data_IF_498028680715
#
_entry.id   IF_498028680715
#
_cell.length_a   1.000
_cell.length_b   1.000
_cell.length_c   1.000
_cell.angle_alpha   90.00
_cell.angle_beta   90.00
_cell.angle_gamma   90.00
#
_symmetry.space_group_name_H-M   'P 1'
#
loop_
_entity.id
_entity.type
_entity.pdbx_description
1 polymer ?
#
# COMPACT_ATOMS: atom_id res chain seq x y z
N UNK A 1 44.43 -53.77 75.68
CA UNK A 1 45.36 -54.18 75.49
C UNK A 1 44.91 -54.68 73.98
N UNK A 2 45.75 -54.20 73.09
CA UNK A 2 46.09 -54.70 71.51
C UNK A 2 45.45 -56.03 70.52
N UNK A 3 43.97 -55.74 70.16
CA UNK A 3 43.67 -56.33 68.70
C UNK A 3 45.18 -56.14 68.12
N UNK A 4 45.80 -57.22 67.49
CA UNK A 4 46.82 -56.81 66.34
C UNK A 4 46.57 -56.36 65.11
N UNK A 5 47.34 -55.89 64.56
CA UNK A 5 47.57 -55.57 63.12
C UNK A 5 46.68 -56.60 61.55
N UNK A 6 45.34 -56.21 61.72
CA UNK A 6 44.71 -56.72 60.67
C UNK A 6 45.61 -56.70 59.48
N UNK A 7 46.24 -57.48 58.82
CA UNK A 7 46.36 -57.64 57.67
C UNK A 7 45.94 -56.71 56.72
N UNK A 8 46.79 -55.88 55.87
CA UNK A 8 46.18 -55.00 54.89
C UNK A 8 44.91 -55.58 53.74
N UNK A 9 45.08 -56.86 53.39
CA UNK A 9 43.98 -57.88 52.60
C UNK A 9 42.91 -57.95 53.00
N UNK A 10 42.80 -58.11 54.68
CA UNK A 10 41.29 -58.15 55.76
C UNK A 10 41.12 -56.62 55.65
N UNK A 11 42.34 -55.79 55.37
CA UNK A 11 40.74 -53.98 55.53
C UNK A 11 40.26 -54.44 54.30
N UNK A 12 41.26 -54.32 52.56
CA UNK A 12 40.43 -54.54 51.48
C UNK A 12 39.11 -54.98 51.43
N UNK A 13 39.35 -56.00 51.90
CA UNK A 13 38.10 -57.09 51.91
C UNK A 13 36.93 -56.61 53.01
N UNK A 14 37.29 -56.25 53.80
CA UNK A 14 36.18 -55.67 54.49
C UNK A 14 35.69 -54.49 53.87
N UNK A 15 36.58 -53.34 53.26
CA UNK A 15 36.07 -51.90 52.43
C UNK A 15 35.40 -52.39 51.26
N UNK A 16 35.58 -53.78 50.49
CA UNK A 16 34.74 -54.03 49.22
C UNK A 16 34.02 -54.50 49.38
N UNK A 17 33.67 -54.73 50.44
CA UNK A 17 32.00 -55.35 51.07
C UNK A 17 30.98 -54.36 51.64
N UNK A 18 31.56 -53.07 51.72
CA UNK A 18 30.54 -52.49 52.53
C UNK A 18 30.49 -50.98 51.37
N UNK A 19 31.34 -51.44 50.20
CA UNK A 19 31.24 -50.63 49.23
C UNK A 19 30.38 -51.46 48.11
N UNK A 20 29.90 -52.54 48.01
CA UNK A 20 29.02 -53.36 47.63
C UNK A 20 29.55 -54.34 46.39
N UNK A 21 31.27 -54.41 46.13
CA UNK A 21 31.90 -55.06 45.40
C UNK A 21 31.83 -56.50 45.40
N UNK A 22 30.83 -57.56 44.12
CA UNK A 22 30.70 -58.32 44.45
C UNK A 22 31.60 -59.12 42.95
N UNK A 23 32.94 -59.53 43.63
CA UNK A 23 33.76 -59.36 43.02
C UNK A 23 33.61 -60.52 41.66
N UNK A 24 32.84 -60.44 40.49
CA UNK A 24 32.54 -60.97 39.23
C UNK A 24 32.48 -60.30 38.15
N UNK A 25 33.53 -59.89 37.90
CA UNK A 25 33.71 -59.18 36.48
C UNK A 25 33.99 -61.01 35.32
N UNK A 26 33.26 -60.57 34.01
CA UNK A 26 33.12 -62.04 33.34
C UNK A 26 34.58 -61.60 32.51
N UNK A 27 35.45 -63.28 32.73
CA UNK A 27 36.38 -63.76 32.24
C UNK A 27 37.83 -63.57 32.51
N UNK A 28 38.63 -64.57 33.27
CA UNK A 28 39.14 -65.33 33.49
C UNK A 28 40.00 -65.84 34.45
N UNK A 29 40.90 -66.76 34.21
CA UNK A 29 41.19 -67.96 34.80
C UNK A 29 41.10 -67.74 36.32
N UNK A 30 41.28 -69.66 36.63
CA UNK A 30 40.79 -69.62 38.32
C UNK A 30 41.98 -69.94 39.26
N UNK A 31 43.36 -69.18 39.05
CA UNK A 31 44.13 -69.14 39.55
C UNK A 31 45.36 -67.88 39.91
N UNK A 32 45.10 -67.41 40.71
CA UNK A 32 46.01 -66.19 41.23
C UNK A 32 45.56 -66.28 42.54
N UNK A 33 46.55 -66.64 42.91
CA UNK A 33 47.14 -66.38 44.83
C UNK A 33 46.85 -65.08 45.02
N UNK A 34 46.79 -64.45 46.40
CA UNK A 34 46.05 -63.74 47.15
C UNK A 34 46.13 -61.81 46.95
N UNK A 35 47.40 -61.83 45.52
CA UNK A 35 47.60 -60.23 45.82
C UNK A 35 47.21 -59.93 44.23
N UNK A 36 46.18 -61.16 43.38
CA UNK A 36 45.56 -60.35 42.40
C UNK A 36 44.45 -59.68 42.54
N UNK A 37 43.76 -60.16 43.58
CA UNK A 37 42.07 -59.88 43.71
C UNK A 37 42.44 -58.40 44.13
N UNK A 38 43.21 -57.79 45.04
CA UNK A 38 43.18 -56.35 45.73
C UNK A 38 44.15 -55.78 44.49
N UNK A 39 44.45 -55.78 43.64
CA UNK A 39 45.05 -54.93 42.37
C UNK A 39 43.52 -54.59 41.60
N UNK A 40 42.89 -55.47 41.32
CA UNK A 40 41.53 -55.60 40.46
C UNK A 40 40.60 -54.55 41.60
N UNK A 41 40.51 -54.95 42.35
CA UNK A 41 39.68 -53.99 43.06
C UNK A 41 39.79 -52.64 43.05
N UNK A 42 41.62 -52.29 43.22
CA UNK A 42 41.92 -50.87 43.51
C UNK A 42 41.39 -50.26 41.78
N UNK A 43 41.82 -51.12 40.73
CA UNK A 43 41.59 -50.54 39.87
C UNK A 43 40.12 -49.94 39.32
N UNK A 44 39.18 -50.93 39.73
CA UNK A 44 37.78 -50.60 39.55
C UNK A 44 37.47 -49.18 40.77
N UNK A 45 37.84 -49.40 41.67
CA UNK A 45 37.76 -48.14 42.51
C UNK A 45 38.14 -47.02 41.90
N UNK A 46 39.47 -46.71 41.53
CA UNK A 46 40.13 -45.60 40.67
C UNK A 46 39.31 -45.58 39.21
N UNK A 47 39.19 -46.34 38.86
CA UNK A 47 37.99 -46.03 37.84
C UNK A 47 36.37 -45.67 37.87
N UNK A 48 36.07 -45.42 39.30
CA UNK A 48 34.67 -45.19 39.70
C UNK A 48 34.71 -43.93 40.18
N UNK A 49 36.12 -43.57 40.97
CA UNK A 49 36.02 -42.30 41.64
C UNK A 49 36.76 -40.98 41.00
N UNK A 50 35.28 -40.58 40.57
CA UNK A 50 35.46 -38.90 40.50
C UNK A 50 35.94 -38.26 41.23
N UNK A 51 36.01 -36.63 41.47
CA UNK A 51 36.42 -36.03 42.13
C UNK A 51 35.25 -35.47 43.40
N UNK A 52 33.95 -35.61 42.27
CA UNK A 52 32.63 -35.77 43.03
C UNK A 52 32.28 -36.44 43.77
N UNK A 53 32.96 -37.82 44.34
CA UNK A 53 32.94 -38.70 45.02
C UNK A 53 33.56 -38.68 46.64
N UNK A 54 34.42 -37.80 46.48
CA UNK A 54 35.30 -37.74 47.84
C UNK A 54 34.83 -36.95 48.83
N UNK A 55 34.82 -36.58 49.74
CA UNK A 55 34.22 -35.47 50.68
C UNK A 55 35.37 -34.65 51.17
N UNK A 56 35.02 -33.33 51.07
CA UNK A 56 36.34 -32.53 51.61
C UNK A 56 36.55 -32.72 53.57
N UNK A 57 37.17 -32.57 54.07
CA UNK A 57 37.40 -32.66 55.29
C UNK A 57 36.58 -31.71 55.86
N UNK A 58 35.28 -30.73 55.35
CA UNK A 58 35.24 -29.96 56.30
C UNK A 58 33.39 -30.47 55.52
N UNK A 59 33.34 -31.31 55.12
CA UNK A 59 31.69 -31.61 54.30
C UNK A 59 31.76 -32.83 55.51
N UNK A 60 32.83 -33.74 56.09
CA UNK A 60 33.08 -34.76 57.27
C UNK A 60 32.41 -33.89 58.46
N UNK A 61 33.25 -32.69 59.00
CA UNK A 61 32.98 -32.00 60.19
C UNK A 61 31.17 -31.87 60.12
N UNK A 62 31.03 -31.27 58.67
CA UNK A 62 29.31 -31.00 58.84
C UNK A 62 28.08 -32.67 58.92
N UNK A 63 28.76 -33.48 58.25
CA UNK A 63 27.95 -34.64 58.24
C UNK A 63 27.60 -35.34 59.86
N UNK A 64 29.17 -34.91 60.77
CA UNK A 64 29.25 -35.47 62.17
C UNK A 64 28.67 -34.55 63.03
N UNK A 65 28.38 -33.17 62.67
CA UNK A 65 27.40 -31.87 62.88
C UNK A 65 25.77 -32.64 62.96
N UNK A 66 25.85 -32.77 61.78
CA UNK A 66 24.04 -33.10 61.32
C UNK A 66 23.84 -34.80 62.17
N UNK A 67 24.82 -35.80 62.43
CA UNK A 67 24.39 -36.80 63.21
C UNK A 67 24.37 -36.81 64.59
N UNK A 68 25.13 -35.98 64.96
CA UNK A 68 25.04 -35.38 66.71
C UNK A 68 23.53 -34.97 66.63
N UNK A 69 22.87 -33.60 65.66
CA UNK A 69 21.50 -33.35 65.54
C UNK A 69 20.47 -34.20 65.61
N UNK A 70 20.71 -35.46 65.11
CA UNK A 70 19.79 -36.68 65.14
C UNK A 70 18.85 -36.48 63.19
N UNK A 71 19.28 -35.44 62.55
CA UNK A 71 18.77 -34.72 61.07
C UNK A 71 19.01 -36.07 60.28
N UNK A 72 19.38 -36.66 60.02
CA UNK A 72 20.35 -37.56 58.96
C UNK A 72 19.15 -38.42 58.93
N UNK A 73 19.02 -38.67 57.21
CA UNK A 73 18.01 -39.37 56.76
C UNK A 73 19.00 -40.99 56.44
N UNK A 74 18.27 -41.89 56.92
CA UNK A 74 18.79 -43.40 56.53
C UNK A 74 17.69 -43.91 55.90
N UNK A 75 18.12 -44.97 55.41
CA UNK A 75 17.27 -46.16 54.77
C UNK A 75 16.54 -45.91 53.15
N UNK A 76 15.31 -45.66 54.27
CA UNK A 76 14.07 -45.89 53.03
C UNK A 76 13.70 -44.05 52.60
N UNK A 77 13.62 -43.21 53.75
CA UNK A 77 13.87 -41.69 53.92
C UNK A 77 14.73 -41.42 53.16
N UNK A 78 15.74 -41.60 52.89
CA UNK A 78 16.69 -41.31 51.72
C UNK A 78 16.59 -41.39 50.50
N UNK A 79 15.80 -42.61 50.38
CA UNK A 79 15.85 -43.26 48.86
C UNK A 79 14.23 -42.84 48.66
N UNK A 80 13.11 -42.30 49.06
CA UNK A 80 12.39 -41.57 48.82
C UNK A 80 12.46 -39.94 48.43
N UNK A 81 13.59 -39.39 49.18
CA UNK A 81 14.03 -38.03 49.19
C UNK A 81 14.83 -38.07 47.59
N UNK A 82 15.62 -38.92 47.31
CA UNK A 82 16.40 -39.13 46.10
C UNK A 82 15.67 -39.59 44.65
N UNK A 83 14.41 -40.41 45.43
CA UNK A 83 13.55 -40.27 44.00
C UNK A 83 12.79 -39.36 43.69
N UNK A 84 12.61 -38.17 44.54
CA UNK A 84 11.81 -37.02 44.38
C UNK A 84 12.41 -36.05 43.79
N UNK A 85 13.46 -36.14 43.90
CA UNK A 85 14.82 -35.84 43.16
C UNK A 85 15.12 -35.87 42.15
N UNK A 86 15.39 -37.36 41.58
CA UNK A 86 15.55 -37.88 40.05
C UNK A 86 14.14 -37.95 39.04
N UNK A 87 12.99 -38.15 40.00
CA UNK A 87 11.57 -37.82 39.27
C UNK A 87 11.20 -36.25 39.08
N UNK A 88 12.63 -34.83 39.86
CA UNK A 88 12.54 -33.70 39.33
C UNK A 88 13.49 -33.49 37.76
N UNK A 89 14.55 -34.44 37.58
CA UNK A 89 15.70 -34.17 36.70
C UNK A 89 14.68 -34.58 35.49
N UNK A 90 13.37 -35.48 35.92
CA UNK A 90 12.67 -35.89 34.06
C UNK A 90 11.91 -34.78 33.70
N UNK A 91 11.42 -34.29 34.70
CA UNK A 91 10.50 -32.79 34.01
C UNK A 91 11.48 -32.04 33.48
N UNK A 92 10.88 -31.46 32.08
CA UNK A 92 11.54 -30.33 31.44
C UNK A 92 11.63 -28.55 31.45
N UNK A 93 12.76 -29.17 32.70
CA UNK A 93 13.40 -27.38 33.32
C UNK A 93 14.27 -27.33 31.70
N UNK A 94 13.35 -25.99 31.48
CA UNK A 94 14.05 -25.41 30.32
C UNK A 94 15.63 -25.19 30.72
N UNK A 95 16.20 -25.71 30.23
CA UNK A 95 17.76 -25.28 30.08
C UNK A 95 18.25 -24.10 30.32
N UNK A 96 18.74 -23.02 31.22
CA UNK A 96 19.18 -22.07 31.50
C UNK A 96 19.75 -21.06 30.01
N UNK A 97 20.09 -21.67 28.80
CA UNK A 97 20.46 -21.38 27.65
C UNK A 97 18.76 -21.31 27.32
N UNK A 98 18.12 -22.54 27.12
CA UNK A 98 16.60 -21.99 26.78
C UNK A 98 16.22 -20.60 27.05
N UNK A 99 16.00 -20.82 28.26
CA UNK A 99 15.60 -19.67 28.78
C UNK A 99 15.88 -18.19 28.55
N UNK A 100 17.51 -18.29 28.63
CA UNK A 100 18.22 -16.68 27.76
C UNK A 100 17.64 -17.04 26.44
N UNK A 101 17.63 -17.87 25.80
CA UNK A 101 17.03 -17.50 24.22
C UNK A 101 15.71 -17.06 24.44
N UNK A 102 14.68 -17.81 24.90
CA UNK A 102 13.51 -16.96 25.17
C UNK A 102 13.43 -15.65 25.52
N UNK A 103 14.19 -15.31 26.34
CA UNK A 103 14.11 -14.06 26.89
C UNK A 103 14.78 -12.83 25.24
N UNK A 104 15.95 -13.30 24.77
CA UNK A 104 15.77 -12.79 23.34
C UNK A 104 15.29 -12.49 22.97
N UNK A 105 14.34 -13.63 22.64
CA UNK A 105 13.30 -13.42 21.55
C UNK A 105 12.61 -12.24 21.89
N UNK A 106 11.96 -12.62 23.53
CA UNK A 106 10.80 -11.64 23.91
C UNK A 106 11.54 -10.18 23.69
N UNK A 107 12.67 -9.80 23.87
CA UNK A 107 13.41 -8.29 23.92
C UNK A 107 13.35 -8.64 22.78
N UNK A 108 13.41 -9.17 21.51
CA UNK A 108 13.23 -8.60 19.99
C UNK A 108 12.05 -8.35 19.67
N UNK A 109 10.96 -9.09 19.82
CA UNK A 109 9.91 -8.78 19.98
C UNK A 109 8.91 -7.01 20.72
N UNK A 110 9.55 -6.95 21.64
CA UNK A 110 9.30 -5.74 22.83
C UNK A 110 9.44 -4.69 21.59
N UNK A 111 11.05 -4.77 20.88
CA UNK A 111 11.76 -3.77 20.35
C UNK A 111 11.32 -3.49 18.93
N UNK A 112 10.67 -4.70 18.29
CA UNK A 112 9.43 -4.35 17.28
C UNK A 112 8.47 -4.29 17.51
N UNK A 113 7.82 -4.62 18.36
CA UNK A 113 6.29 -3.97 19.03
C UNK A 113 6.43 -2.76 19.02
N UNK A 114 7.70 -1.65 19.76
CA UNK A 114 7.77 -0.58 20.28
C UNK A 114 8.48 -0.20 18.67
N UNK A 115 9.24 -0.61 17.52
CA UNK A 115 8.95 0.11 16.43
C UNK A 115 7.71 0.66 15.66
N UNK A 116 7.04 -0.84 15.92
CA UNK A 116 5.45 -0.32 15.23
C UNK A 116 4.48 0.72 15.72
N UNK A 117 4.76 0.55 17.41
CA UNK A 117 4.01 1.93 18.27
C UNK A 117 4.49 3.69 17.47
N UNK A 118 5.71 3.37 17.69
CA UNK A 118 6.35 4.77 16.85
C UNK A 118 5.66 4.62 15.62
N UNK A 119 5.90 4.20 14.67
CA UNK A 119 5.56 4.34 13.40
C UNK A 119 3.75 4.80 13.03
N UNK A 120 2.84 4.04 13.91
CA UNK A 120 1.25 5.07 14.40
C UNK A 120 1.35 5.48 15.24
N UNK A 121 2.31 6.21 15.69
CA UNK A 121 2.20 7.43 16.36
C UNK A 121 2.62 8.58 15.77
N UNK A 122 3.80 8.23 14.39
CA UNK A 122 4.11 9.50 13.31
C UNK A 122 2.95 9.57 12.34
N UNK A 123 2.37 8.03 12.08
CA UNK A 123 0.97 8.37 11.77
C UNK A 123 0.12 9.29 11.98
N UNK A 124 -0.28 8.82 13.28
CA UNK A 124 -1.26 9.90 13.90
C UNK A 124 -1.02 10.98 14.24
N UNK A 125 0.27 11.78 14.46
CA UNK A 125 0.48 13.22 14.38
C UNK A 125 0.50 13.69 13.10
N UNK A 126 1.04 13.14 12.18
CA UNK A 126 1.04 13.62 10.43
C UNK A 126 -0.59 13.46 10.57
N UNK A 127 -1.44 12.51 10.70
CA UNK A 127 -2.98 12.65 10.10
C UNK A 127 -3.49 14.40 11.08
N UNK A 128 -3.18 14.35 12.13
CA UNK A 128 -3.53 15.19 13.20
C UNK A 128 -3.24 17.16 12.76
N UNK A 129 -1.85 16.90 12.07
CA UNK A 129 -1.25 17.61 11.40
C UNK A 129 -2.32 18.48 10.01
N UNK A 130 -2.47 17.41 9.89
CA UNK A 130 -3.19 17.70 8.21
C UNK A 130 -4.55 18.07 8.46
N UNK A 131 -5.44 17.44 9.08
CA UNK A 131 -6.72 17.35 9.72
C UNK A 131 -6.51 19.27 10.46
N UNK A 132 -6.23 19.69 11.08
CA UNK A 132 -5.73 20.96 11.13
C UNK A 132 -5.59 21.97 10.24
N UNK A 133 -4.64 21.43 9.24
CA UNK A 133 -4.50 22.31 7.67
C UNK A 133 -5.81 22.50 7.15
N UNK A 134 -6.63 21.26 7.16
CA UNK A 134 -7.96 21.15 6.36
C UNK A 134 -9.48 21.78 7.32
N UNK A 135 -8.47 22.08 8.68
CA UNK A 135 -9.62 22.73 9.02
C UNK A 135 -9.83 24.75 8.73
N UNK A 136 -8.62 24.82 8.77
CA UNK A 136 -7.96 26.29 8.57
C UNK A 136 -8.24 26.78 6.92
N UNK A 137 -8.20 25.71 5.96
CA UNK A 137 -8.40 25.99 4.64
C UNK A 137 -9.89 26.11 4.43
N UNK A 138 -10.45 25.26 5.01
CA UNK A 138 -12.50 25.33 5.43
C UNK A 138 -12.45 26.52 5.81
N UNK A 139 -12.07 27.31 6.98
CA UNK A 139 -12.35 28.50 7.58
C UNK A 139 -12.16 29.85 6.37
N UNK A 140 -10.50 29.33 5.76
CA UNK A 140 -10.56 30.48 5.06
C UNK A 140 -11.61 30.90 3.67
N UNK A 141 -11.81 29.58 3.07
CA UNK A 141 -13.05 29.12 2.26
C UNK A 141 -14.56 29.56 2.77
N UNK A 142 -14.36 29.49 3.78
CA UNK A 142 -16.00 30.26 4.27
C UNK A 142 -15.69 31.71 4.47
N UNK A 143 -14.90 32.20 5.01
CA UNK A 143 -14.80 33.67 4.91
C UNK A 143 -14.26 34.43 3.60
N UNK A 144 -13.91 33.93 2.75
CA UNK A 144 -13.83 34.19 1.02
C UNK A 144 -15.17 34.12 0.70
N UNK A 145 -15.79 32.75 1.08
CA UNK A 145 -17.03 32.62 0.72
C UNK A 145 -18.31 34.15 1.18
N UNK A 146 -18.19 33.99 2.16
CA UNK A 146 -18.86 35.20 3.12
C UNK A 146 -18.65 36.67 2.39
N UNK A 147 -17.24 36.92 1.97
CA UNK A 147 -17.11 38.05 1.09
C UNK A 147 -17.72 38.53 -0.04
N UNK A 148 -17.76 36.99 -1.03
CA UNK A 148 -18.52 37.04 -2.30
C UNK A 148 -20.03 37.09 -2.02
N UNK A 149 -20.34 36.86 -1.38
CA UNK A 149 -21.74 36.73 -0.85
C UNK A 149 -22.18 37.97 -1.12
N UNK A 150 -21.87 38.32 0.45
CA UNK A 150 -22.16 40.19 0.76
C UNK A 150 -21.99 40.73 -0.90
N UNK A 151 -20.64 40.66 -1.40
CA UNK A 151 -20.07 41.68 -2.49
C UNK A 151 -21.50 41.17 -3.61
N UNK A 152 -22.08 40.22 -4.31
CA UNK A 152 -23.16 40.08 -5.02
C UNK A 152 -24.45 40.87 -4.39
N UNK A 153 -24.26 40.56 -3.04
CA UNK A 153 -25.57 41.29 -2.60
C UNK A 153 -25.81 42.92 -2.59
N UNK A 154 -24.67 43.44 -2.41
CA UNK A 154 -24.37 44.98 -2.55
C UNK A 154 -24.49 45.44 -4.20
N UNK A 155 -24.14 44.21 -5.11
CA UNK A 155 -24.08 44.42 -6.58
C UNK A 155 -25.74 44.47 -6.97
N UNK A 156 -26.29 43.29 -6.70
CA UNK A 156 -27.55 43.27 -6.82
C UNK A 156 -28.24 44.42 -6.49
N UNK A 157 -28.14 44.91 -5.18
CA UNK A 157 -28.62 45.86 -4.35
C UNK A 157 -28.64 47.19 -5.50
N UNK A 158 -27.58 47.32 -5.94
CA UNK A 158 -27.19 48.34 -6.95
C UNK A 158 -27.75 48.05 -8.22
N UNK A 159 -27.79 47.33 -8.96
CA UNK A 159 -28.73 47.08 -10.31
C UNK A 159 -30.27 46.94 -10.02
N UNK A 160 -30.88 46.96 -8.62
CA UNK A 160 -32.27 47.03 -8.77
C UNK A 160 -32.14 48.56 -8.43
N UNK A 161 -31.65 49.34 -7.78
CA UNK A 161 -31.39 50.83 -7.82
C UNK A 161 -31.15 51.89 -9.22
N UNK A 162 -30.47 50.77 -9.90
CA UNK A 162 -30.67 51.11 -11.70
C UNK A 162 -32.07 50.91 -12.09
N UNK A 163 -32.75 50.08 -11.85
CA UNK A 163 -33.93 49.49 -12.67
C UNK A 163 -34.70 50.40 -12.74
N UNK A 164 -34.87 50.72 -11.19
CA UNK A 164 -35.59 51.84 -10.51
C UNK A 164 -35.42 53.48 -11.19
N UNK A 165 -34.33 53.40 -11.63
CA UNK A 165 -33.92 55.11 -12.18
C UNK A 165 -34.23 54.78 -13.73
N UNK A 166 -33.96 53.85 -14.51
CA UNK A 166 -34.36 53.36 -15.57
C UNK A 166 -36.01 53.39 -15.72
N UNK A 167 -36.85 52.40 -15.05
CA UNK A 167 -38.04 53.19 -14.74
C UNK A 167 -38.40 53.95 -14.95
N UNK A 168 -38.03 54.93 -13.87
CA UNK A 168 -38.59 56.28 -13.85
C UNK A 168 -38.43 57.48 -15.06
N UNK A 169 -36.86 56.83 -15.86
CA UNK A 169 -36.81 57.95 -16.90
C UNK A 169 -37.51 57.27 -17.98
N UNK A 170 -37.77 56.26 -18.50
CA UNK A 170 -38.39 55.60 -19.24
C UNK A 170 -40.31 55.97 -18.91
N UNK A 171 -41.20 56.11 -17.57
CA UNK A 171 -42.28 57.04 -17.56
C UNK A 171 -41.92 58.34 -17.65
N UNK A 172 -40.78 59.32 -17.43
CA UNK A 172 -40.75 60.38 -17.70
C UNK A 172 -40.72 60.70 -19.21
N UNK A 173 -40.18 59.88 -20.32
CA UNK A 173 -39.82 59.60 -21.47
C UNK A 173 -41.66 59.31 -22.41
N UNK A 174 -41.92 58.48 -21.32
CA UNK A 174 -43.54 57.58 -22.35
C UNK A 174 -44.72 59.55 -21.64
N UNK A 175 -44.17 60.16 -20.61
CA UNK A 175 -45.11 61.04 -20.76
C UNK A 175 -44.60 62.21 -21.56
N UNK A 176 -43.48 62.73 -21.85
CA UNK A 176 -43.16 63.27 -22.71
C UNK A 176 -43.45 62.89 -24.09
N UNK A 177 -43.83 61.83 -24.59
CA UNK A 177 -43.49 61.73 -25.75
C UNK A 177 -45.50 61.56 -25.63
N UNK A 178 -46.10 61.42 -25.03
CA UNK A 178 -48.23 61.50 -24.58
C UNK A 178 -48.08 62.82 -24.98
N UNK A 179 -46.64 64.11 -24.05
CA UNK A 179 -47.20 65.82 -24.13
C UNK A 179 -46.61 65.52 -26.29
N UNK A 180 -45.75 65.34 -26.40
CA UNK A 180 -45.48 65.27 -28.19
C UNK A 180 -47.02 64.63 -28.63
N UNK A 181 -47.21 63.70 -28.50
CA UNK A 181 -48.57 63.25 -29.07
C UNK A 181 -49.74 63.96 -29.37
N UNK A 182 -49.95 64.83 -28.01
CA UNK A 182 -51.20 65.88 -27.23
C UNK A 182 -50.98 67.09 -28.30
N UNK A 183 -49.42 67.26 -28.40
CA UNK A 183 -49.02 68.89 -29.54
C UNK A 183 -49.48 68.17 -31.16
N UNK A 184 -49.52 67.07 -31.28
CA UNK A 184 -49.84 67.03 -32.87
C UNK A 184 -50.88 65.68 -32.98
N UNK A 185 -51.83 65.75 -31.78
CA UNK A 185 -53.13 65.59 -32.00
C UNK A 185 -54.27 66.60 -31.71
N UNK A 186 -53.84 67.93 -32.08
CA UNK A 186 -54.57 68.67 -31.77
C UNK A 186 -55.79 68.60 -33.02
N UNK A 187 -57.14 68.69 -32.71
CA UNK A 187 -58.17 68.96 -33.28
C UNK A 187 -58.11 69.93 -34.34
N UNK A 188 -58.45 70.01 -35.64
CA UNK A 188 -58.72 70.78 -36.03
C UNK A 188 -59.92 71.61 -36.18
N UNK A 189 -60.00 72.48 -35.77
CA UNK A 189 -61.13 73.56 -36.14
C UNK A 189 -61.16 74.66 -37.04
N UNK A 190 -62.29 73.60 -37.98
CA UNK A 190 -62.98 74.31 -39.01
C UNK A 190 -62.04 75.55 -40.03
N UNK A 191 -61.52 75.25 -41.09
CA UNK A 191 -61.64 75.33 -42.86
C UNK A 191 -60.78 74.70 -43.38
N UNK A 192 -61.04 73.77 -44.43
CA UNK A 192 -60.36 73.99 -46.20
C UNK A 192 -58.81 73.56 -45.93
N UNK A 193 -58.99 72.23 -46.27
CA UNK A 193 -57.51 71.76 -47.21
C UNK A 193 -56.98 70.79 -46.19
N UNK A 194 -56.50 69.44 -46.97
CA UNK A 194 -56.24 68.59 -46.59
C UNK A 194 -54.41 68.59 -46.56
N UNK A 195 -53.96 68.31 -45.05
CA UNK A 195 -52.67 68.48 -45.14
C UNK A 195 -52.39 67.57 -43.97
N UNK A 196 -52.23 66.35 -44.00
CA UNK A 196 -51.56 65.38 -43.73
C UNK A 196 -50.44 65.85 -43.08
N UNK A 197 -50.07 66.19 -41.93
CA UNK A 197 -48.75 66.17 -40.88
C UNK A 197 -47.81 64.70 -40.96
N UNK A 198 -47.73 64.18 -41.82
CA UNK A 198 -47.18 63.06 -41.81
C UNK A 198 -45.94 63.48 -42.11
N UNK A 199 -45.05 64.00 -41.08
CA UNK A 199 -43.53 63.97 -40.68
C UNK A 199 -42.43 62.77 -40.61
N UNK A 200 -43.51 62.17 -40.56
CA UNK A 200 -42.59 60.64 -40.88
C UNK A 200 -43.39 59.31 -42.11
N UNK A 201 -42.33 59.47 -42.47
CA UNK A 201 -42.38 58.40 -44.24
C UNK A 201 -42.17 57.14 -42.76
N UNK A 202 -43.65 57.10 -42.93
CA UNK A 202 -44.16 55.31 -41.98
C UNK A 202 -44.24 54.37 -43.19
N UNK A 203 -42.47 54.18 -44.08
CA UNK A 203 -42.41 53.11 -44.93
C UNK A 203 -42.38 51.51 -43.89
N UNK A 204 -43.52 50.70 -43.59
CA UNK A 204 -43.32 49.93 -42.63
C UNK A 204 -41.69 49.01 -42.74
N UNK A 205 -40.91 49.45 -42.25
CA UNK A 205 -39.73 48.75 -41.96
C UNK A 205 -40.02 47.22 -41.60
N UNK A 206 -40.68 46.56 -41.31
CA UNK A 206 -41.77 45.52 -40.38
C UNK A 206 -41.20 44.10 -41.55
N UNK A 207 -41.74 44.46 -43.13
CA UNK A 207 -41.85 43.77 -44.12
C UNK A 207 -39.82 43.46 -44.09
N UNK A 208 -39.16 44.49 -44.23
CA UNK A 208 -37.75 44.18 -44.34
C UNK A 208 -37.03 43.44 -43.04
N UNK A 209 -37.23 43.73 -42.08
CA UNK A 209 -36.08 43.12 -40.27
C UNK A 209 -37.52 41.57 -40.75
N UNK A 210 -38.46 41.49 -41.55
CA UNK A 210 -39.31 39.98 -41.25
C UNK A 210 -38.18 39.31 -42.68
N UNK A 211 -38.06 39.77 -43.57
CA UNK A 211 -37.09 38.96 -44.74
C UNK A 211 -35.75 39.15 -44.47
N UNK A 212 -35.62 39.56 -43.90
CA UNK A 212 -34.33 39.85 -43.15
C UNK A 212 -33.54 38.71 -42.43
N UNK A 213 -34.83 38.36 -41.18
CA UNK A 213 -34.72 37.72 -40.50
C UNK A 213 -34.99 36.27 -40.99
N UNK A 214 -35.99 36.29 -41.76
CA UNK A 214 -36.20 34.67 -43.14
C UNK A 214 -34.93 34.40 -43.33
N UNK A 215 -34.29 35.25 -44.17
CA UNK A 215 -32.69 34.78 -44.45
C UNK A 215 -31.73 34.81 -43.86
N UNK A 216 -31.47 35.46 -42.64
CA UNK A 216 -30.68 35.36 -41.72
C UNK A 216 -30.92 33.87 -40.94
N UNK A 217 -32.17 33.41 -40.65
CA UNK A 217 -32.96 32.08 -39.92
C UNK A 217 -32.21 30.84 -41.31
N UNK A 218 -32.70 31.46 -42.51
CA UNK A 218 -31.94 30.44 -43.75
C UNK A 218 -30.50 29.96 -44.08
N UNK A 219 -29.59 31.21 -44.00
CA UNK A 219 -27.95 31.26 -44.24
C UNK A 219 -27.94 30.46 -42.89
N UNK A 220 -28.25 30.78 -41.64
CA UNK A 220 -27.52 29.96 -40.97
C UNK A 220 -28.27 28.90 -40.68
N UNK A 221 -29.38 28.25 -40.93
CA UNK A 221 -29.50 26.69 -40.92
C UNK A 221 -28.91 25.74 -42.19
N UNK A 222 -28.30 26.93 -43.53
CA UNK A 222 -27.04 26.07 -44.15
C UNK A 222 -26.25 25.80 -43.72
N UNK A 223 -25.43 27.00 -42.91
CA UNK A 223 -24.09 27.51 -42.54
C UNK A 223 -24.09 25.90 -41.46
N UNK A 224 -24.90 26.03 -40.63
CA UNK A 224 -24.95 24.66 -39.81
C UNK A 224 -25.18 23.13 -40.12
N UNK A 225 -25.91 22.75 -41.34
CA UNK A 225 -25.41 21.75 -42.45
C UNK A 225 -24.49 21.76 -42.54
N UNK A 226 -23.91 22.63 -43.67
CA UNK A 226 -22.57 22.34 -44.38
C UNK A 226 -21.21 22.23 -43.42
N UNK A 227 -21.51 22.32 -42.07
CA UNK A 227 -20.11 23.12 -41.30
C UNK A 227 -20.18 22.18 -39.77
N UNK A 228 -21.66 21.93 -39.39
CA UNK A 228 -21.36 21.38 -38.04
C UNK A 228 -22.08 19.39 -38.26
N UNK A 229 -22.73 19.30 -39.81
CA UNK A 229 -22.94 18.20 -39.33
C UNK A 229 -22.55 17.12 -39.57
N UNK A 230 -21.13 17.34 -40.52
CA UNK A 230 -20.39 16.22 -40.47
C UNK A 230 -19.46 16.03 -39.52
N UNK A 231 -18.99 17.04 -38.44
CA UNK A 231 -17.80 17.13 -37.49
C UNK A 231 -18.93 16.04 -36.65
N UNK A 232 -20.07 15.99 -36.03
CA UNK A 232 -20.28 14.86 -35.16
C UNK A 232 -20.30 13.11 -35.88
N UNK A 233 -19.86 13.28 -37.28
CA UNK A 233 -19.49 11.86 -37.48
C UNK A 233 -18.40 11.14 -37.40
N UNK A 234 -17.98 12.75 -37.54
CA UNK A 234 -15.98 12.60 -37.37
C UNK A 234 -15.79 11.85 -35.68
N UNK A 235 -16.52 12.51 -34.92
CA UNK A 235 -16.41 12.55 -33.74
C UNK A 235 -16.73 10.91 -32.81
N UNK A 236 -17.07 9.73 -33.90
CA UNK A 236 -17.56 8.40 -33.85
C UNK A 236 -18.82 8.65 -32.59
N UNK A 237 -19.67 9.81 -32.19
CA UNK A 237 -20.84 9.68 -31.56
C UNK A 237 -22.27 10.22 -32.38
N UNK A 238 -22.82 8.72 -32.99
CA UNK A 238 -23.85 8.61 -33.68
C UNK A 238 -25.07 8.62 -32.44
N UNK A 239 -24.97 9.57 -31.86
CA UNK A 239 -26.36 10.06 -31.33
C UNK A 239 -27.44 10.98 -32.44
N UNK A 240 -28.88 10.27 -32.41
CA UNK A 240 -29.75 11.08 -33.01
C UNK A 240 -30.69 11.54 -31.91
N UNK A 241 -30.17 12.97 -31.51
CA UNK A 241 -31.16 13.74 -31.06
C UNK A 241 -31.34 14.90 -31.46
N UNK A 242 -32.41 15.35 -32.07
CA UNK A 242 -32.60 16.81 -32.45
C UNK A 242 -33.63 16.62 -31.26
N UNK A 243 -33.62 17.93 -30.63
CA UNK A 243 -34.64 19.19 -30.25
C UNK A 243 -34.42 18.30 -28.40
N UNK A 244 -33.94 19.01 -27.73
CA UNK A 244 -33.11 19.15 -26.30
C UNK A 244 -32.62 20.07 -26.39
N UNK A 245 -32.57 21.12 -25.09
CA UNK A 245 -32.05 22.16 -24.49
C UNK A 245 -30.33 21.85 -24.82
N UNK A 246 -29.04 22.46 -25.50
CA UNK A 246 -27.96 22.07 -25.20
C UNK A 246 -27.58 22.11 -23.78
N UNK A 247 -27.41 20.42 -24.06
CA UNK A 247 -26.38 19.40 -23.17
C UNK A 247 -25.02 20.02 -22.86
N UNK A 248 -24.72 20.90 -21.78
CA UNK A 248 -23.32 21.55 -21.61
C UNK A 248 -22.61 19.89 -21.36
N UNK A 249 -23.14 18.37 -20.81
CA UNK A 249 -22.26 17.77 -21.23
C UNK A 249 -22.19 16.70 -22.19
N UNK A 250 -23.18 17.32 -23.41
CA UNK A 250 -22.39 16.19 -24.67
C UNK A 250 -20.84 16.36 -25.01
N UNK A 251 -20.40 15.39 -25.42
CA UNK A 251 -19.20 15.26 -25.97
C UNK A 251 -19.01 16.14 -26.79
N UNK A 252 -20.03 16.08 -27.77
CA UNK A 252 -19.75 17.02 -29.51
C UNK A 252 -19.93 18.27 -29.05
N UNK A 253 -20.88 18.65 -27.63
CA UNK A 253 -20.40 20.13 -27.23
C UNK A 253 -18.94 20.56 -26.83
N UNK A 254 -18.34 19.85 -26.04
CA UNK A 254 -17.03 19.56 -25.54
C UNK A 254 -16.26 19.61 -26.57
N UNK A 255 -16.25 19.11 -27.60
CA UNK A 255 -15.67 19.32 -28.73
C UNK A 255 -16.00 20.50 -29.53
N UNK A 256 -17.05 20.92 -29.43
CA UNK A 256 -17.17 22.06 -30.57
C UNK A 256 -17.11 23.86 -29.26
N UNK A 257 -16.91 23.97 -28.47
CA UNK A 257 -16.88 25.40 -28.00
C UNK A 257 -15.34 25.08 -27.01
N UNK A 258 -14.48 23.54 -26.90
CA UNK A 258 -13.42 23.43 -25.57
C UNK A 258 -14.03 23.26 -24.65
N UNK A 259 -13.34 22.51 -23.71
CA UNK A 259 -13.97 22.71 -21.78
C UNK A 259 -13.70 24.70 -21.59
N UNK A 260 -14.87 23.99 -20.78
CA UNK A 260 -15.04 25.49 -19.79
C UNK A 260 -13.36 25.67 -19.21
N UNK A 261 -13.00 26.80 -18.96
CA UNK A 261 -11.64 26.96 -18.32
C UNK A 261 -11.92 25.72 -16.94
N UNK A 262 -12.77 25.97 -16.24
CA UNK A 262 -12.62 24.99 -15.07
C UNK A 262 -12.69 23.71 -15.32
N UNK A 263 -13.59 22.84 -16.08
CA UNK A 263 -13.40 21.43 -16.98
C UNK A 263 -11.91 21.38 -17.49
N UNK A 264 -11.57 22.27 -18.14
CA UNK A 264 -10.20 22.33 -18.94
C UNK A 264 -8.96 21.91 -16.97
N UNK A 265 -8.96 23.20 -16.36
CA UNK A 265 -8.20 22.85 -15.60
C UNK A 265 -8.22 21.62 -14.62
N UNK A 266 -9.78 21.13 -14.60
CA UNK A 266 -10.15 19.89 -13.55
C UNK A 266 -9.70 18.38 -14.89
N UNK A 267 -9.60 18.55 -15.80
CA UNK A 267 -8.94 17.60 -16.79
C UNK A 267 -7.19 17.37 -16.62
N UNK A 268 -7.02 18.59 -16.52
CA UNK A 268 -5.29 18.94 -16.32
C UNK A 268 -4.54 18.33 -15.41
N UNK A 269 -5.77 18.82 -13.88
CA UNK A 269 -5.57 18.14 -12.71
C UNK A 269 -5.41 16.59 -13.16
N UNK A 270 -7.09 15.98 -13.44
CA UNK A 270 -6.62 14.28 -13.12
C UNK A 270 -5.99 13.78 -14.19
N UNK A 271 -5.70 14.17 -15.10
CA UNK A 271 -4.10 14.07 -16.47
C UNK A 271 -2.96 14.12 -15.19
N UNK A 272 -2.79 14.92 -14.98
CA UNK A 272 -1.56 15.24 -13.57
C UNK A 272 -1.72 13.75 -12.80
N UNK A 273 -2.54 13.67 -12.15
CA UNK A 273 -2.56 12.72 -11.34
C UNK A 273 -2.43 11.23 -11.50
N UNK A 274 -3.19 10.62 -12.66
CA UNK A 274 -3.08 9.47 -13.69
C UNK A 274 -1.81 9.37 -14.27
N UNK A 275 -0.88 10.82 -14.65
CA UNK A 275 0.59 10.23 -14.93
C UNK A 275 1.41 9.96 -13.83
N UNK A 276 0.85 10.42 -12.83
CA UNK A 276 2.01 10.12 -11.70
C UNK A 276 1.05 8.71 -10.58
N UNK A 277 0.12 8.85 -10.95
CA UNK A 277 -0.08 6.75 -10.70
C UNK A 277 0.37 6.00 -11.38
N UNK A 278 0.06 6.41 -12.45
CA UNK A 278 0.93 5.25 -13.55
C UNK A 278 1.82 4.27 -13.14
N UNK A 279 3.24 4.75 -13.10
CA UNK A 279 4.54 4.23 -12.39
C UNK A 279 4.03 3.34 -11.31
N UNK A 280 3.40 4.04 -10.28
CA UNK A 280 2.97 2.84 -8.95
C UNK A 280 2.31 1.76 -9.21
N UNK A 281 1.20 1.86 -10.32
CA UNK A 281 -0.36 1.17 -10.35
C UNK A 281 0.87 -0.25 -11.24
N UNK A 282 1.50 0.40 -12.58
CA UNK A 282 2.08 -0.57 -13.21
C UNK A 282 3.23 -1.58 -12.65
N UNK A 283 4.48 -0.82 -11.84
CA UNK A 283 5.41 -1.54 -11.09
C UNK A 283 4.56 -2.70 -9.91
N UNK A 284 3.06 -2.25 -9.68
CA UNK A 284 2.36 -3.20 -8.62
C UNK A 284 2.21 -4.21 -9.48
N UNK A 285 1.03 -3.98 -10.77
CA UNK A 285 0.99 -4.89 -11.38
C UNK A 285 2.03 -6.17 -12.11
N UNK A 286 3.10 -5.42 -12.51
CA UNK A 286 4.18 -6.25 -12.64
C UNK A 286 4.62 -6.87 -11.64
N UNK A 287 4.40 -6.98 -10.47
CA UNK A 287 4.97 -7.38 -9.10
C UNK A 287 4.01 -8.44 -8.68
N UNK A 288 2.89 -8.65 -8.97
CA UNK A 288 1.38 -9.14 -8.75
C UNK A 288 1.83 -10.40 -9.54
N UNK A 289 1.89 -10.26 -11.03
CA UNK A 289 2.44 -11.07 -12.09
C UNK A 289 3.83 -12.07 -11.72
N UNK A 290 4.55 -11.43 -11.41
CA UNK A 290 6.09 -11.99 -11.24
C UNK A 290 5.50 -12.97 -9.57
N UNK A 291 4.09 -12.31 -8.79
CA UNK A 291 4.53 -13.19 -7.49
C UNK A 291 3.59 -14.34 -7.66
N UNK A 292 3.00 -14.32 -8.62
CA UNK A 292 1.49 -15.54 -9.47
C UNK A 292 2.86 -16.48 -10.32
N UNK A 293 3.36 -15.65 -11.00
CA UNK A 293 4.12 -16.84 -11.65
C UNK A 293 5.57 -17.18 -10.85
N UNK A 294 5.76 -16.96 -10.11
CA UNK A 294 7.16 -17.72 -8.76
C UNK A 294 6.13 -18.74 -8.26
N UNK A 295 4.91 -18.25 -7.51
CA UNK A 295 3.95 -19.38 -7.19
C UNK A 295 4.21 -20.73 -7.45
N UNK A 296 3.25 -20.33 -9.29
CA UNK A 296 3.30 -21.83 -9.78
C UNK A 296 4.69 -22.16 -10.18
N UNK A 297 5.91 -21.70 -10.01
CA UNK A 297 7.02 -22.22 -10.75
C UNK A 297 7.32 -23.12 -9.68
N UNK A 298 7.20 -22.49 -8.49
CA UNK A 298 7.89 -23.33 -7.45
C UNK A 298 6.80 -24.33 -6.77
N UNK A 299 5.44 -24.63 -6.98
CA UNK A 299 4.87 -25.65 -7.16
C UNK A 299 5.27 -26.64 -8.64
N UNK A 300 5.50 -26.11 -9.26
CA UNK A 300 5.88 -26.95 -10.88
C UNK A 300 7.14 -27.89 -9.88
N UNK A 301 8.24 -27.10 -9.66
CA UNK A 301 9.55 -27.68 -8.90
C UNK A 301 9.42 -28.55 -7.77
N UNK A 302 7.91 -27.99 -6.95
CA UNK A 302 7.99 -29.49 -5.85
C UNK A 302 7.34 -30.49 -6.24
N UNK A 303 6.54 -30.62 -7.60
CA UNK A 303 6.01 -31.79 -8.07
C UNK A 303 7.31 -32.50 -8.80
N UNK A 304 7.89 -32.18 -9.39
CA UNK A 304 9.14 -32.28 -10.09
C UNK A 304 10.03 -33.09 -9.32
N UNK A 305 10.58 -32.75 -8.37
CA UNK A 305 10.96 -32.99 -6.87
C UNK A 305 10.68 -34.53 -6.29
N UNK A 306 9.20 -34.29 -5.86
CA UNK A 306 8.29 -35.63 -5.47
C UNK A 306 8.41 -36.51 -6.20
N UNK A 307 8.48 -36.50 -8.14
CA UNK A 307 8.67 -37.31 -8.89
C UNK A 307 10.35 -37.71 -9.02
N UNK A 308 11.15 -37.27 -9.05
CA UNK A 308 12.70 -37.47 -8.71
C UNK A 308 13.07 -38.41 -7.31
N UNK A 309 12.55 -37.94 -6.13
CA UNK A 309 12.70 -38.54 -4.97
C UNK A 309 12.22 -40.06 -4.97
N UNK A 310 10.84 -40.15 -5.95
CA UNK A 310 9.89 -41.70 -6.35
C UNK A 310 10.62 -42.38 -6.87
N UNK A 311 11.65 -42.36 -7.86
CA UNK A 311 12.63 -42.88 -8.83
C UNK A 311 13.60 -42.89 -8.25
N UNK A 312 14.40 -42.41 -7.16
CA UNK A 312 15.81 -42.60 -7.05
C UNK A 312 16.03 -43.20 -5.71
N UNK A 313 16.79 -44.54 -5.81
CA UNK A 313 17.09 -45.13 -5.01
C UNK A 313 18.30 -45.35 -4.30
N UNK A 314 19.06 -43.98 -5.20
CA UNK A 314 20.97 -44.50 -5.04
C UNK A 314 21.52 -43.61 -3.70
N UNK A 315 22.35 -44.48 -3.52
CA UNK A 315 23.49 -43.88 -1.66
C UNK A 315 24.10 -42.69 -2.77
N UNK A 316 23.93 -41.29 -2.61
CA UNK A 316 25.00 -40.24 -2.41
C UNK A 316 26.22 -39.99 -1.94
N UNK A 317 27.59 -39.96 -2.35
CA UNK A 317 28.57 -39.30 -1.83
C UNK A 317 28.52 -37.91 -1.19
N UNK A 318 28.98 -38.10 0.38
CA UNK A 318 28.54 -36.93 1.00
C UNK A 318 29.23 -35.51 0.43
N UNK A 319 30.38 -35.60 -0.02
CA UNK A 319 31.54 -34.87 -0.15
C UNK A 319 31.44 -34.18 -1.70
N UNK A 320 30.69 -34.85 -2.62
CA UNK A 320 29.90 -34.32 -3.88
C UNK A 320 28.92 -33.53 -4.07
N UNK A 321 27.71 -33.92 -2.57
CA UNK A 321 26.91 -33.24 -2.08
C UNK A 321 27.13 -31.76 -1.31
N UNK A 322 27.94 -31.78 -1.00
CA UNK A 322 28.81 -30.60 -0.43
C UNK A 322 29.15 -29.40 -1.27
N UNK A 323 30.02 -29.97 -2.69
CA UNK A 323 30.25 -29.11 -3.92
C UNK A 323 28.95 -28.47 -4.32
N UNK A 324 28.18 -29.57 -4.41
CA UNK A 324 27.03 -28.99 -5.50
C UNK A 324 26.19 -28.02 -4.57
N UNK A 325 25.93 -28.38 -3.55
CA UNK A 325 25.14 -27.13 -2.55
C UNK A 325 25.91 -26.13 -2.41
N UNK A 326 27.11 -25.75 -2.66
CA UNK A 326 28.03 -24.49 -2.94
C UNK A 326 27.72 -23.90 -4.24
N UNK A 327 28.07 -24.58 -5.54
CA UNK A 327 27.69 -24.26 -6.96
C UNK A 327 26.46 -23.39 -6.59
N UNK A 328 25.53 -24.69 -6.23
CA UNK A 328 23.52 -24.43 -6.71
C UNK A 328 23.78 -22.96 -5.73
N UNK A 329 24.42 -22.93 -4.51
CA UNK A 329 24.15 -21.19 -3.50
C UNK A 329 24.51 -20.03 -4.31
N UNK A 330 26.11 -20.49 -5.00
CA UNK A 330 26.44 -19.39 -5.77
C UNK A 330 25.51 -19.12 -6.77
N UNK A 331 25.11 -19.62 -7.86
CA UNK A 331 24.11 -19.62 -8.63
C UNK A 331 23.06 -18.65 -8.13
N UNK A 332 22.19 -19.04 -6.95
CA UNK A 332 21.08 -18.63 -6.46
C UNK A 332 21.26 -17.04 -5.55
N UNK A 333 22.58 -16.82 -5.51
CA UNK A 333 22.97 -15.46 -5.24
C UNK A 333 23.38 -14.85 -6.37
N UNK A 334 23.95 -15.54 -7.14
CA UNK A 334 24.08 -14.74 -8.55
C UNK A 334 22.50 -14.27 -8.89
N UNK A 335 21.45 -15.34 -9.08
CA UNK A 335 20.24 -14.76 -9.81
C UNK A 335 19.80 -14.20 -8.94
N UNK A 336 19.41 -14.33 -7.45
CA UNK A 336 18.91 -12.79 -6.75
C UNK A 336 19.28 -11.50 -7.22
N UNK A 337 21.11 -11.27 -7.39
CA UNK A 337 21.75 -10.07 -7.50
C UNK A 337 21.46 -9.43 -8.81
N UNK A 338 20.99 -10.52 -9.61
CA UNK A 338 20.36 -9.85 -11.03
C UNK A 338 19.10 -9.61 -10.83
N UNK A 339 18.10 -10.06 -9.88
CA UNK A 339 16.98 -9.74 -10.21
C UNK A 339 16.34 -8.49 -9.60
N UNK A 340 17.60 -8.58 -8.11
CA UNK A 340 17.37 -7.09 -7.49
C UNK A 340 18.04 -6.12 -8.36
N UNK A 341 18.88 -6.25 -9.24
CA UNK A 341 19.40 -5.22 -10.22
C UNK A 341 18.08 -4.78 -11.62
N UNK A 342 17.75 -5.67 -11.58
CA UNK A 342 16.23 -5.68 -13.00
C UNK A 342 15.04 -5.24 -12.09
N UNK A 343 15.09 -5.64 -10.70
CA UNK A 343 13.55 -4.65 -10.34
C UNK A 343 13.83 -3.80 -10.19
N UNK A 344 15.13 -3.18 -9.36
CA UNK A 344 15.66 -1.36 -8.69
C UNK A 344 15.94 -0.70 -9.60
N UNK A 345 16.51 -0.87 -11.00
CA UNK A 345 16.96 -0.26 -11.82
C UNK A 345 16.52 -0.23 -13.38
N UNK A 346 16.11 -1.55 -13.97
CA UNK A 346 15.56 -1.31 -15.31
C UNK A 346 13.87 -1.59 -15.53
N UNK A 347 13.60 -1.97 -14.30
CA UNK A 347 12.12 -2.28 -14.19
C UNK A 347 11.53 -0.59 -14.13
N UNK A 348 12.18 0.26 -13.17
CA UNK A 348 11.76 1.49 -13.19
C UNK A 348 11.60 2.75 -14.49
N UNK A 349 12.89 1.80 -15.25
CA UNK A 349 13.23 2.83 -16.07
C UNK A 349 12.45 2.34 -17.51
N UNK A 350 12.04 1.18 -17.39
CA UNK A 350 11.14 0.74 -18.68
C UNK A 350 10.00 1.27 -18.55
N UNK A 351 9.16 1.23 -17.49
CA UNK A 351 7.96 1.63 -16.74
C UNK A 351 7.60 3.02 -17.27
N UNK A 352 8.68 3.86 -17.10
CA UNK A 352 8.73 5.60 -17.10
C UNK A 352 9.07 5.50 -18.42
N UNK A 353 9.71 4.45 -19.58
CA UNK A 353 9.73 4.57 -20.77
C UNK A 353 8.70 4.79 -21.56
N UNK A 354 7.57 3.83 -20.99
CA UNK A 354 6.49 3.37 -21.62
C UNK A 354 5.52 4.53 -20.73
N UNK A 355 5.70 4.82 -20.12
CA UNK A 355 4.52 6.08 -19.86
C UNK A 355 5.10 6.87 -20.62
N UNK A 356 5.97 7.77 -21.13
CA UNK A 356 6.20 8.80 -22.25
C UNK A 356 5.58 8.23 -23.06
N UNK A 357 5.87 6.83 -23.81
CA UNK A 357 5.44 6.55 -25.33
C UNK A 357 3.91 6.65 -25.15
N UNK A 358 3.03 6.35 -24.21
CA UNK A 358 1.45 6.43 -23.98
C UNK A 358 1.17 8.07 -24.00
N UNK A 359 1.46 8.64 -23.31
CA UNK A 359 1.42 10.04 -23.24
C UNK A 359 1.75 10.54 -24.75
N UNK A 360 2.85 10.14 -25.71
CA UNK A 360 2.91 10.19 -27.36
C UNK A 360 2.03 9.97 -27.58
N UNK A 361 1.07 8.86 -27.57
CA UNK A 361 0.04 8.43 -28.36
C UNK A 361 -1.27 9.00 -28.01
N UNK A 362 -1.49 9.56 -26.97
CA UNK A 362 -2.47 10.29 -26.11
C UNK A 362 -2.30 11.80 -27.69
N UNK A 363 -1.67 12.38 -27.26
CA UNK A 363 -0.81 13.65 -27.87
C UNK A 363 -1.09 13.41 -29.47
N UNK A 364 -0.45 12.08 -29.98
CA UNK A 364 -0.87 11.89 -31.27
C UNK A 364 -2.31 12.09 -32.05
N UNK A 365 -3.36 11.74 -30.90
CA UNK A 365 -4.81 10.84 -31.21
C UNK A 365 -5.17 12.55 -31.34
N UNK A 366 -4.83 13.77 -30.57
CA UNK A 366 -5.59 14.81 -30.79
C UNK A 366 -5.04 15.18 -31.63
N UNK A 367 -3.82 15.72 -31.70
CA UNK A 367 -3.32 16.02 -33.29
C UNK A 367 -3.80 15.23 -34.14
N UNK A 368 -4.16 14.27 -34.58
CA UNK A 368 -4.69 13.72 -35.76
C UNK A 368 -6.33 14.00 -35.78
N UNK A 369 -6.99 13.90 -34.49
CA UNK A 369 -8.36 15.17 -34.89
C UNK A 369 -8.26 16.24 -35.06
N UNK A 370 -7.52 17.39 -34.29
CA UNK A 370 -7.32 18.51 -34.68
C UNK A 370 -6.49 18.54 -36.33
N UNK A 371 -6.21 18.25 -37.49
CA UNK A 371 -5.46 17.63 -38.45
C UNK A 371 -7.18 17.34 -39.36
N UNK A 372 -7.59 16.08 -39.09
CA UNK A 372 -8.88 15.35 -39.65
C UNK A 372 -10.13 17.53 -39.18
N UNK A 373 -10.32 17.77 -38.90
CA UNK A 373 -11.04 18.88 -38.12
C UNK A 373 -10.62 19.64 -39.41
N UNK A 374 -9.64 20.45 -39.33
CA UNK A 374 -8.74 21.12 -40.12
C UNK A 374 -8.57 20.79 -41.84
N UNK A 375 -8.93 19.58 -42.05
CA UNK A 375 -9.02 19.59 -43.15
C UNK A 375 -10.51 19.34 -43.82
N UNK A 376 -11.01 18.78 -42.75
CA UNK A 376 -12.75 19.10 -43.06
C UNK A 376 -13.34 20.28 -43.52
N UNK A 377 -12.74 21.57 -42.65
CA UNK A 377 -13.16 22.94 -43.11
C UNK A 377 -12.28 23.60 -44.04
N UNK A 378 -11.26 22.93 -44.98
CA UNK A 378 -10.39 23.16 -45.71
C UNK A 378 -11.11 23.04 -47.32
N UNK A 379 -11.55 21.16 -46.61
CA UNK A 379 -12.34 20.72 -47.61
C UNK A 379 -13.56 21.39 -47.97
N UNK A 380 -14.30 21.78 -47.19
CA UNK A 380 -15.56 22.34 -47.27
C UNK A 380 -15.55 23.75 -47.83
N UNK A 381 -14.46 24.74 -47.28
CA UNK A 381 -14.01 25.81 -47.41
C UNK A 381 -14.09 25.75 -49.37
N UNK A 382 -12.75 24.60 -49.81
CA UNK A 382 -12.95 25.26 -51.26
C UNK A 382 -14.31 24.53 -52.31
N UNK A 383 -15.42 23.77 -51.35
CA UNK A 383 -16.71 24.01 -51.79
C UNK A 383 -17.70 24.81 -51.88
N UNK A 384 -17.48 25.65 -50.92
CA UNK A 384 -18.52 26.95 -50.62
C UNK A 384 -17.91 27.83 -51.71
N UNK A 385 -16.75 28.28 -51.67
CA UNK A 385 -16.01 29.25 -52.63
C UNK A 385 -15.83 28.92 -53.94
#
# INVERSE_FOLDING_TARGET
MAAGPASLHQRLETCAANVGYRGRVRGLPKEASGGGKAAHFLQWLCGQLVPANAFSQSELDKFEEMKKTGVVLEGAELREALGKIEGCSGSEGKTMEQLRAEISCLEQSVSSLKTQLQSINNIQTTLSVHQAGLLKEREEESLTHSHTVSSHQTALHTAQQDNEMVNSAVEGLGSAVDDVISFHQHPQGEEGGGGELSLFSHTSSEHYSSAEDAYLTELTAYTKKQFFQGIAVMAHTSGEDEDGLVDLNDPANILMRGPSSEQYSSHCRELTRLKNLYPVVESQRVSDILAEEYAEAVCRRAEELVSELRDTSSPLDSSLLRQHIGERRGQLSHLQSETCHLARQQLPNLIHDVATLEISTILHGDYSLKMARQDYFTSKQDTVL
#
